data_IF_755486170414
#
_entry.id   IF_755486170414
#
_cell.length_a   1.000
_cell.length_b   1.000
_cell.length_c   1.000
_cell.angle_alpha   90.00
_cell.angle_beta   90.00
_cell.angle_gamma   90.00
#
_symmetry.space_group_name_H-M   'P 1'
#
loop_
_entity.id
_entity.type
_entity.pdbx_description
1 polymer ?
#
# COMPACT_ATOMS: atom_id res chain seq x y z
N UNK A 1 1.87 -4.45 7.36
CA UNK A 1 1.71 -5.52 6.51
C UNK A 1 2.56 -6.82 6.64
N UNK A 2 2.48 -7.30 6.10
CA UNK A 2 3.24 -8.90 6.00
C UNK A 2 3.54 -9.04 4.31
N UNK A 3 5.17 -9.07 4.46
CA UNK A 3 5.20 -9.08 2.99
C UNK A 3 6.85 -9.86 2.96
N UNK A 4 6.69 -10.59 1.61
CA UNK A 4 8.53 -10.83 1.10
C UNK A 4 9.05 -9.80 0.01
N UNK A 5 10.18 -9.48 0.60
CA UNK A 5 11.55 -8.53 0.07
C UNK A 5 11.57 -9.21 -1.20
N UNK A 6 11.55 -7.70 -2.41
CA UNK A 6 12.04 -8.46 -3.88
C UNK A 6 13.21 -9.10 -3.84
N UNK A 7 13.17 -10.23 -4.50
CA UNK A 7 14.67 -10.93 -4.96
C UNK A 7 15.18 -10.64 -6.26
N UNK A 8 14.71 -8.95 -6.60
CA UNK A 8 15.34 -8.42 -8.02
C UNK A 8 14.97 -8.20 -9.03
N UNK A 9 13.74 -9.41 -9.47
CA UNK A 9 12.94 -9.23 -10.90
C UNK A 9 11.95 -10.02 -10.73
N UNK A 10 11.07 -9.56 -11.79
CA UNK A 10 9.40 -10.28 -11.82
C UNK A 10 9.20 -12.01 -11.68
N UNK A 11 10.63 -12.48 -12.70
CA UNK A 11 10.61 -13.86 -12.40
C UNK A 11 10.77 -14.66 -11.40
N UNK A 12 11.85 -14.07 -10.15
CA UNK A 12 12.15 -14.31 -9.00
C UNK A 12 10.85 -14.19 -8.44
N UNK A 13 9.81 -12.89 -7.91
CA UNK A 13 8.88 -12.98 -7.85
C UNK A 13 7.62 -13.89 -8.24
N UNK A 14 7.46 -14.05 -8.92
CA UNK A 14 6.63 -15.06 -10.16
C UNK A 14 6.73 -16.43 -9.32
N UNK A 15 8.12 -16.91 -9.64
CA UNK A 15 8.47 -17.95 -9.13
C UNK A 15 7.86 -18.34 -7.79
N UNK A 16 8.60 -17.69 -6.78
CA UNK A 16 8.26 -17.26 -5.05
C UNK A 16 6.68 -17.44 -4.62
N UNK A 17 5.79 -16.26 -5.76
CA UNK A 17 4.32 -16.68 -5.38
C UNK A 17 3.93 -18.01 -5.90
N UNK A 18 4.13 -18.55 -7.16
CA UNK A 18 4.02 -19.87 -7.08
C UNK A 18 4.24 -21.04 -5.91
N UNK A 19 5.22 -21.30 -5.49
CA UNK A 19 5.88 -21.73 -4.17
C UNK A 19 5.10 -21.63 -2.95
N UNK A 20 4.63 -20.29 -2.93
CA UNK A 20 3.77 -19.83 -1.68
C UNK A 20 2.77 -20.68 -2.17
N UNK A 21 1.77 -20.48 -3.06
CA UNK A 21 0.90 -21.24 -3.45
C UNK A 21 0.46 -22.87 -3.39
N UNK A 22 1.50 -23.14 -3.65
CA UNK A 22 1.98 -24.93 -3.54
C UNK A 22 2.02 -25.15 -2.05
N UNK A 23 2.64 -24.04 -0.90
CA UNK A 23 2.10 -24.15 0.39
C UNK A 23 1.54 -23.59 1.18
N UNK A 24 0.05 -23.81 0.28
CA UNK A 24 -1.54 -23.26 0.50
C UNK A 24 -1.46 -21.73 0.87
N UNK A 25 -0.50 -20.55 0.71
CA UNK A 25 -0.75 -19.21 0.50
C UNK A 25 -1.38 -18.85 -0.40
N UNK A 26 -3.00 -18.99 -0.48
CA UNK A 26 -3.81 -18.51 -1.85
C UNK A 26 -3.33 -16.95 -2.21
N UNK A 27 -3.22 -16.12 -0.75
CA UNK A 27 -3.64 -14.61 -0.75
C UNK A 27 -2.70 -13.49 -0.64
N UNK A 28 -1.98 -14.10 -1.53
CA UNK A 28 -0.90 -13.01 -1.90
C UNK A 28 -0.49 -12.36 -3.15
N UNK A 29 0.04 -11.47 -3.52
CA UNK A 29 -0.10 -10.41 -4.41
C UNK A 29 1.50 -9.93 -4.69
N UNK A 30 1.81 -9.18 -6.04
CA UNK A 30 3.15 -9.25 -6.22
C UNK A 30 3.10 -7.55 -6.29
N UNK A 31 4.03 -6.86 -6.00
CA UNK A 31 4.14 -5.52 -5.90
C UNK A 31 4.71 -5.23 -7.57
N UNK A 32 3.94 -4.41 -8.43
CA UNK A 32 4.30 -4.21 -9.45
C UNK A 32 4.77 -2.44 -9.47
N UNK A 33 4.26 -2.26 -8.50
CA UNK A 33 4.77 -0.44 -8.12
C UNK A 33 6.23 0.11 -8.33
N UNK A 34 6.30 0.76 -8.91
CA UNK A 34 7.49 2.00 -8.95
C UNK A 34 7.99 2.20 -7.58
N UNK A 35 7.87 1.49 -6.57
CA UNK A 35 8.67 1.65 -5.20
C UNK A 35 9.82 0.78 -4.80
N UNK A 36 10.61 1.09 -4.13
CA UNK A 36 11.86 0.87 -3.54
C UNK A 36 11.36 -1.34 -2.80
N UNK A 37 10.16 -1.46 -3.14
CA UNK A 37 9.22 -2.74 -2.97
C UNK A 37 8.68 -3.49 -4.02
N UNK A 38 9.23 -3.04 -5.16
CA UNK A 38 8.99 -3.41 -6.43
C UNK A 38 9.37 -5.09 -6.80
N UNK A 39 8.59 -6.01 -7.58
CA UNK A 39 8.61 -7.56 -7.02
C UNK A 39 8.76 -7.75 -6.08
N UNK A 40 8.50 -7.05 -4.89
CA UNK A 40 8.24 -7.80 -3.39
C UNK A 40 6.61 -8.74 -3.47
N UNK A 41 6.37 -9.57 -2.33
CA UNK A 41 4.88 -10.30 -2.34
C UNK A 41 4.36 -10.00 -0.85
N UNK A 42 3.06 -8.86 -0.89
CA UNK A 42 2.50 -8.97 -0.03
C UNK A 42 1.52 -10.00 0.03
N UNK A 43 1.80 -10.46 1.46
CA UNK A 43 0.44 -11.49 1.48
C UNK A 43 -0.63 -11.30 2.63
N UNK A 44 -0.67 -9.70 2.43
CA UNK A 44 -1.64 -9.47 3.65
C UNK A 44 -1.36 -7.75 4.07
N UNK A 45 -2.44 -7.07 4.14
CA UNK A 45 -2.74 -5.69 5.06
C UNK A 45 -2.84 -5.78 6.38
N UNK A 46 -2.66 -5.60 7.34
CA UNK A 46 -3.68 -5.60 8.75
C UNK A 46 -3.47 -4.12 9.65
N UNK A 47 -4.40 -3.98 10.05
CA UNK A 47 -4.91 -2.57 10.91
C UNK A 47 -3.92 -2.83 11.62
N UNK A 48 -3.95 -4.24 12.59
CA UNK A 48 -2.51 -4.15 13.67
C UNK A 48 -1.36 -4.75 13.63
N UNK A 49 -0.09 -4.71 14.23
CA UNK A 49 0.80 -5.02 14.13
C UNK A 49 0.49 -6.53 14.70
N UNK A 50 -0.20 -6.72 15.61
CA UNK A 50 -0.44 -8.14 16.71
C UNK A 50 -1.25 -9.21 15.43
N UNK A 51 -1.81 -8.78 14.81
CA UNK A 51 -3.03 -9.91 13.85
C UNK A 51 -1.58 -9.72 12.78
N UNK A 52 -0.56 -8.88 12.12
CA UNK A 52 0.17 -9.08 11.10
C UNK A 52 1.41 -9.99 11.74
N UNK A 53 1.75 -10.33 13.29
CA UNK A 53 2.99 -10.88 14.07
C UNK A 53 1.93 -12.55 14.20
N UNK A 54 0.94 -12.38 14.38
CA UNK A 54 0.14 -14.01 14.94
C UNK A 54 0.27 -14.65 13.09
N UNK A 55 -0.33 -13.56 12.06
CA UNK A 55 -0.14 -14.30 10.85
C UNK A 55 1.40 -14.75 10.08
N UNK A 56 2.37 -13.84 10.46
CA UNK A 56 3.56 -14.27 10.55
C UNK A 56 4.03 -15.56 11.10
N UNK A 57 3.99 -15.75 12.07
CA UNK A 57 3.89 -17.14 12.91
C UNK A 57 2.86 -18.39 12.30
N UNK A 58 1.94 -17.96 11.64
CA UNK A 58 1.18 -18.98 11.05
C UNK A 58 1.63 -19.32 10.02
N UNK A 59 2.40 -18.29 8.90
CA UNK A 59 3.58 -18.71 7.50
C UNK A 59 4.21 -19.21 7.91
N UNK A 60 5.27 -19.14 9.04
CA UNK A 60 6.39 -19.56 9.92
C UNK A 60 6.30 -21.40 9.89
N UNK A 61 4.96 -21.78 10.45
CA UNK A 61 4.67 -23.41 10.67
C UNK A 61 4.27 -23.87 9.20
N UNK A 62 4.03 -22.61 8.29
CA UNK A 62 3.78 -23.56 6.98
C UNK A 62 5.02 -23.60 5.87
N UNK A 63 6.33 -23.24 6.82
CA UNK A 63 7.61 -23.10 6.23
C UNK A 63 7.81 -22.01 5.53
N UNK A 64 7.39 -20.86 5.90
CA UNK A 64 7.28 -19.24 4.75
C UNK A 64 8.19 -18.65 5.70
N UNK A 65 9.83 -18.40 5.43
CA UNK A 65 10.37 -17.97 6.35
C UNK A 65 10.71 -16.75 5.65
N UNK A 66 10.08 -16.58 4.53
CA UNK A 66 10.80 -15.20 4.07
C UNK A 66 10.26 -14.25 4.32
N UNK A 67 8.52 -14.20 4.63
CA UNK A 67 7.89 -13.37 4.91
C UNK A 67 8.36 -12.55 6.26
N UNK A 68 8.47 -11.18 6.03
CA UNK A 68 8.82 -10.19 7.27
C UNK A 68 7.52 -9.10 7.26
N UNK A 69 6.99 -8.91 9.02
CA UNK A 69 6.56 -8.30 8.96
C UNK A 69 6.91 -6.63 8.68
N UNK A 70 6.38 -5.68 7.98
CA UNK A 70 6.71 -4.49 7.70
C UNK A 70 5.44 -3.28 8.01
N UNK A 71 5.68 -2.44 8.56
CA UNK A 71 4.74 -1.00 8.35
C UNK A 71 4.99 -0.80 6.96
N UNK A 72 3.20 -1.34 5.82
CA UNK A 72 3.16 -0.36 4.91
C UNK A 72 2.68 0.66 5.33
N UNK A 73 3.77 1.90 5.28
CA UNK A 73 3.34 2.84 4.50
C UNK A 73 2.74 2.87 3.18
N UNK A 74 1.34 2.75 3.37
CA UNK A 74 0.66 2.83 2.13
C UNK A 74 0.89 4.42 2.29
N UNK A 75 1.81 4.65 1.11
CA UNK A 75 1.99 6.17 0.51
C UNK A 75 0.50 6.10 -0.33
N UNK A 76 -0.22 6.47 0.78
CA UNK A 76 -1.52 7.32 -0.06
C UNK A 76 -1.08 8.31 -0.40
N UNK A 77 -0.84 8.47 -2.18
CA UNK A 77 -0.06 9.27 -2.45
C UNK A 77 -1.17 10.56 -2.55
N UNK A 78 -1.00 11.25 -1.56
CA UNK A 78 -1.80 12.58 -0.96
C UNK A 78 -1.36 13.56 -1.98
N UNK A 79 -2.06 13.55 -3.82
CA UNK A 79 -1.72 14.43 -4.27
C UNK A 79 -2.52 15.98 -3.97
N UNK A 80 -1.40 16.70 -4.09
CA UNK A 80 -2.06 17.86 -3.37
C UNK A 80 -2.03 18.58 -4.92
N UNK A 81 -3.22 19.21 -5.23
CA UNK A 81 -3.34 19.86 -6.31
C UNK A 81 -3.24 21.60 -6.36
N UNK A 82 -2.40 22.35 -6.82
CA UNK A 82 -2.58 23.47 -6.88
C UNK A 82 -3.32 24.55 -8.13
N UNK A 83 -4.39 25.09 -7.57
CA UNK A 83 -5.46 25.91 -8.40
C UNK A 83 -4.75 26.85 -8.34
N UNK A 84 -4.47 27.78 -9.66
CA UNK A 84 -4.02 28.94 -9.93
C UNK A 84 -5.33 29.12 -10.55
N UNK A 85 -5.18 30.92 -10.61
CA UNK A 85 -6.10 31.72 -10.90
C UNK A 85 -7.66 31.13 -10.77
N UNK A 86 -8.04 31.08 -10.00
CA UNK A 86 -9.26 30.56 -9.28
C UNK A 86 -10.34 31.76 -9.61
N UNK A 87 -11.42 32.12 -10.87
CA UNK A 87 -12.19 32.72 -10.45
C UNK A 87 -13.16 32.82 -9.37
N UNK A 88 -14.42 33.89 -8.92
CA UNK A 88 -15.22 33.64 -7.85
C UNK A 88 -16.01 32.64 -8.17
N UNK A 89 -16.34 32.42 -9.03
CA UNK A 89 -17.99 31.07 -9.34
C UNK A 89 -17.19 29.36 -9.23
N UNK A 90 -15.27 29.57 -9.56
CA UNK A 90 -15.08 28.32 -10.06
C UNK A 90 -14.47 27.81 -7.93
N UNK A 91 -14.38 28.91 -7.14
CA UNK A 91 -13.70 29.00 -5.66
C UNK A 91 -15.28 28.48 -5.15
N UNK A 92 -16.34 29.15 -5.34
CA UNK A 92 -17.63 28.19 -4.86
C UNK A 92 -18.02 27.25 -5.08
N UNK A 93 -17.68 26.84 -6.46
CA UNK A 93 -18.08 24.95 -6.94
C UNK A 93 -16.85 24.15 -6.06
N UNK A 94 -15.81 24.79 -5.95
CA UNK A 94 -14.43 24.28 -5.02
C UNK A 94 -15.22 23.81 -3.48
N UNK A 95 -15.76 24.79 -2.89
CA UNK A 95 -15.97 25.03 -1.31
C UNK A 95 -17.36 23.54 -1.38
N UNK A 96 -18.32 23.67 -2.57
CA UNK A 96 -19.44 22.12 -2.48
C UNK A 96 -18.71 21.54 -2.53
N UNK A 97 -17.81 21.11 -3.43
CA UNK A 97 -16.93 19.95 -3.12
C UNK A 97 -16.58 19.35 -2.12
N UNK A 98 -15.49 20.38 -1.40
CA UNK A 98 -15.24 20.39 -0.26
C UNK A 98 -16.18 19.89 1.21
N UNK A 99 -16.92 20.26 1.15
CA UNK A 99 -17.93 20.10 2.25
C UNK A 99 -18.79 18.43 1.66
N UNK A 100 -18.54 18.15 0.91
CA UNK A 100 -18.74 16.35 0.81
C UNK A 100 -17.70 16.01 0.73
N UNK A 101 -16.34 16.03 1.29
CA UNK A 101 -14.94 15.32 1.25
C UNK A 101 -14.77 15.94 3.10
N UNK A 102 -14.66 15.81 4.12
CA UNK A 102 -14.77 16.07 5.33
C UNK A 102 -13.09 16.19 5.51
N UNK A 103 -12.92 14.85 5.27
CA UNK A 103 -11.58 14.82 5.29
C UNK A 103 -10.19 15.61 4.84
N UNK A 104 -10.26 16.14 3.83
CA UNK A 104 -9.71 17.04 2.82
C UNK A 104 -9.46 18.77 3.51
N UNK A 105 -8.48 18.57 3.61
CA UNK A 105 -8.03 20.49 3.77
C UNK A 105 -7.77 21.27 3.05
N UNK A 106 -8.73 22.33 2.23
CA UNK A 106 -7.84 23.25 1.65
C UNK A 106 -7.63 24.29 2.50
N UNK A 107 -5.87 24.40 1.83
CA UNK A 107 -4.78 25.85 2.31
C UNK A 107 -4.56 27.07 1.33
N UNK A 108 -4.31 28.21 1.53
CA UNK A 108 -4.29 29.53 0.60
C UNK A 108 -2.82 29.07 0.45
N UNK A 109 -2.11 29.26 -1.08
CA UNK A 109 -0.55 28.89 -1.21
C UNK A 109 0.15 30.06 -1.14
N UNK A 110 0.37 30.38 0.49
CA UNK A 110 1.36 31.62 0.70
C UNK A 110 1.38 31.76 2.43
N UNK A 111 0.90 30.75 3.28
CA UNK A 111 1.55 30.79 4.60
C UNK A 111 1.93 29.18 5.21
#
# INVERSE_FOLDING_TARGET
>A
MVFIPSQGSKAGADKKAAELRRMGITNLFIIQDNSALRWGISLGVFKTEAAARAYLTSLGQRGVRSARVGVRSVSTSKVAYQLRELEPATTQALDRILADFPEQKKRECGQ
#
